data_IF_887382907988
#
_entry.id   IF_887382907988
#
_cell.length_a   1.000
_cell.length_b   1.000
_cell.length_c   1.000
_cell.angle_alpha   90.00
_cell.angle_beta   90.00
_cell.angle_gamma   90.00
#
_symmetry.space_group_name_H-M   'P 1'
#
loop_
_entity.id
_entity.type
_entity.pdbx_description
1 polymer ?
#
# COMPACT_ATOMS: atom_id res chain seq x y z
N UNK A 1 20.25 -4.27 13.69
CA UNK A 1 18.52 -4.53 14.26
C UNK A 1 17.74 -3.91 13.23
N UNK A 2 17.98 -2.51 13.05
CA UNK A 2 16.90 -1.65 12.35
C UNK A 2 16.77 -1.74 10.85
N UNK A 3 18.00 -2.20 10.30
CA UNK A 3 17.81 -2.49 8.71
C UNK A 3 17.09 -3.44 8.44
N UNK A 4 17.22 -5.00 9.22
CA UNK A 4 16.48 -6.11 9.01
C UNK A 4 15.34 -5.97 9.25
N UNK A 5 14.36 -5.17 10.14
CA UNK A 5 13.35 -4.77 10.81
C UNK A 5 12.74 -3.71 9.55
N UNK A 6 13.54 -2.94 8.66
CA UNK A 6 12.42 -2.18 7.84
C UNK A 6 12.54 -3.08 6.20
N UNK A 7 13.82 -3.61 6.37
CA UNK A 7 13.25 -4.97 4.86
C UNK A 7 12.02 -5.86 5.00
N UNK A 8 12.14 -6.10 6.53
CA UNK A 8 10.85 -7.03 7.13
C UNK A 8 9.56 -6.43 6.49
N UNK A 9 9.70 -5.18 7.56
CA UNK A 9 8.16 -4.33 7.11
C UNK A 9 7.79 -3.68 6.12
N UNK A 10 9.01 -3.50 5.37
CA UNK A 10 8.88 -2.92 3.49
C UNK A 10 8.02 -4.32 3.06
N UNK A 11 8.61 -5.24 3.18
CA UNK A 11 8.18 -6.69 2.70
C UNK A 11 6.51 -6.90 2.86
N UNK A 12 6.71 -6.69 4.07
CA UNK A 12 4.89 -7.34 4.36
C UNK A 12 4.19 -6.03 3.56
N UNK A 13 4.60 -4.61 4.11
CA UNK A 13 3.40 -3.74 3.39
C UNK A 13 3.33 -4.08 2.18
N UNK A 14 4.43 -4.44 0.87
CA UNK A 14 3.71 -5.12 -0.40
C UNK A 14 2.99 -5.94 -0.10
N UNK A 15 3.56 -6.93 0.39
CA UNK A 15 2.68 -8.13 0.07
C UNK A 15 0.90 -8.00 0.57
N UNK A 16 1.47 -7.28 2.09
CA UNK A 16 0.22 -7.38 2.32
C UNK A 16 -1.08 -6.32 1.06
N UNK A 17 -0.70 -5.26 0.91
CA UNK A 17 -1.24 -4.11 0.27
C UNK A 17 -1.93 -4.97 -1.42
N UNK A 18 -0.54 -5.84 -1.77
CA UNK A 18 -0.86 -6.43 -3.33
C UNK A 18 -1.92 -7.24 -2.72
N UNK A 19 -1.53 -8.61 -1.78
CA UNK A 19 -2.47 -9.28 -1.40
C UNK A 19 -4.32 -8.94 -1.50
N UNK A 20 -4.17 -7.76 -0.94
CA UNK A 20 -5.32 -7.33 -0.41
C UNK A 20 -6.29 -6.42 -1.87
N UNK A 21 -5.05 -6.51 -3.12
CA UNK A 21 -5.67 -5.88 -4.18
C UNK A 21 -6.29 -7.09 -5.18
N UNK A 22 -5.38 -8.19 -5.37
CA UNK A 22 -4.91 -9.12 -5.90
C UNK A 22 -5.85 -11.19 -5.58
N UNK A 23 -6.00 -10.86 -4.44
CA UNK A 23 -6.87 -11.87 -3.80
C UNK A 23 -8.12 -11.30 -2.78
N UNK A 24 -8.74 -9.66 -3.12
CA UNK A 24 -9.43 -9.00 -2.02
C UNK A 24 -9.56 -9.73 -1.17
N UNK A 25 -8.62 -9.22 -0.05
CA UNK A 25 -8.76 -9.94 1.53
C UNK A 25 -10.36 -9.67 1.60
N UNK A 26 -10.77 -10.39 2.48
CA UNK A 26 -12.45 -10.70 2.73
C UNK A 26 -13.64 -10.28 1.48
N UNK A 27 -12.76 -10.84 0.25
CA UNK A 27 -14.02 -10.60 -0.83
C UNK A 27 -13.94 -9.19 -1.07
N UNK A 28 -12.94 -7.82 -0.81
CA UNK A 28 -13.34 -6.88 -1.49
C UNK A 28 -12.13 -6.08 -1.66
N UNK A 29 -12.01 -5.52 -2.90
CA UNK A 29 -10.93 -4.65 -2.62
C UNK A 29 -10.56 -2.97 -2.09
N UNK A 30 -9.47 -2.94 -1.93
CA UNK A 30 -9.65 -1.47 -0.63
C UNK A 30 -9.86 -0.53 -1.56
N UNK A 31 -10.17 -0.35 -2.95
CA UNK A 31 -10.85 0.44 -3.00
C UNK A 31 -12.10 0.64 -3.18
N UNK A 32 -12.62 -0.53 -3.89
CA UNK A 32 -14.17 -1.13 -2.99
C UNK A 32 -15.01 -0.63 -1.43
N UNK A 33 -13.97 -0.61 -0.34
CA UNK A 33 -13.73 -0.50 0.99
C UNK A 33 -14.37 0.87 0.80
N UNK A 34 -12.96 1.89 0.00
CA UNK A 34 -13.01 3.14 -0.18
C UNK A 34 -14.62 4.07 -0.42
N UNK A 35 -15.09 3.33 -1.57
CA UNK A 35 -15.96 3.96 -2.26
C UNK A 35 -17.46 3.29 -1.94
N UNK A 36 -17.50 2.86 -0.85
CA UNK A 36 -18.70 2.03 -0.08
C UNK A 36 -19.02 3.03 1.06
N UNK A 37 -18.24 4.08 1.26
CA UNK A 37 -18.16 5.27 2.57
C UNK A 37 -18.24 6.52 1.56
N UNK A 38 -18.88 6.73 0.73
CA UNK A 38 -19.36 8.04 0.23
C UNK A 38 -18.87 9.53 1.21
N UNK A 39 -18.18 10.05 1.01
CA UNK A 39 -17.28 10.72 2.09
C UNK A 39 -16.67 12.13 1.21
N UNK A 40 -16.48 13.43 1.84
CA UNK A 40 -16.13 14.36 1.04
C UNK A 40 -14.52 14.37 0.66
N UNK A 41 -13.72 13.80 1.10
CA UNK A 41 -12.44 13.98 1.49
C UNK A 41 -12.15 12.59 0.42
N UNK A 42 -12.68 11.44 -0.03
CA UNK A 42 -12.53 10.38 -0.27
C UNK A 42 -11.86 11.64 -2.03
N UNK A 43 -10.33 10.80 -2.33
CA UNK A 43 -10.17 11.62 -3.56
C UNK A 43 -9.78 10.53 -4.93
N UNK A 44 -10.44 11.40 -5.76
CA UNK A 44 -10.25 10.58 -6.91
C UNK A 44 -9.20 9.47 -7.49
N UNK A 45 -10.09 8.03 -7.88
CA UNK A 45 -9.31 6.92 -7.91
C UNK A 45 -7.77 6.97 -8.41
N UNK A 46 -7.70 7.97 -9.27
CA UNK A 46 -5.86 8.07 -9.43
C UNK A 46 -4.52 8.48 -8.68
N UNK A 47 -5.52 9.38 -7.70
CA UNK A 47 -4.53 9.78 -6.27
C UNK A 47 -4.08 8.80 -5.83
N UNK A 48 -5.03 7.65 -5.83
CA UNK A 48 -4.02 6.64 -5.40
C UNK A 48 -2.89 5.48 -5.33
N UNK A 49 -2.08 6.18 -7.05
CA UNK A 49 -1.16 6.08 -7.89
C UNK A 49 -0.15 6.39 -6.99
N UNK A 50 -0.53 7.39 -6.29
CA UNK A 50 0.84 8.26 -5.11
C UNK A 50 1.69 6.64 -4.23
N UNK A 51 1.06 5.64 -4.29
CA UNK A 51 1.42 4.55 -3.33
C UNK A 51 2.84 4.17 -3.80
N UNK A 52 2.64 3.89 -5.49
CA UNK A 52 3.34 3.67 -6.28
C UNK A 52 5.05 4.43 -6.29
N UNK A 53 4.60 5.58 -5.81
CA UNK A 53 5.79 6.35 -5.98
C UNK A 53 6.52 6.46 -3.98
N UNK A 54 5.55 5.96 -3.32
CA UNK A 54 6.08 5.99 -1.83
C UNK A 54 6.81 4.50 -1.74
N UNK A 55 6.53 3.89 -2.66
CA UNK A 55 6.59 2.34 -2.66
C UNK A 55 7.91 2.18 -3.52
N UNK A 56 8.12 3.38 -4.19
CA UNK A 56 9.58 3.50 -4.74
C UNK A 56 10.48 4.22 -4.12
N UNK A 57 9.98 5.08 -3.10
CA UNK A 57 11.05 5.85 -2.53
C UNK A 57 11.32 5.21 -1.43
N UNK A 58 10.17 4.02 -0.10
CA UNK A 58 10.45 3.17 0.30
C UNK A 58 11.86 2.16 0.28
N UNK A 59 11.37 1.63 -1.21
CA UNK A 59 12.61 0.70 -1.72
C UNK A 59 13.78 1.51 -1.49
N UNK A 60 13.98 2.41 -2.22
CA UNK A 60 15.30 3.45 -2.19
C UNK A 60 16.05 3.39 -0.75
N UNK A 61 15.21 3.91 -0.02
CA UNK A 61 15.45 3.55 1.81
C UNK A 61 16.06 2.32 2.36
N UNK A 62 15.36 1.75 2.12
CA UNK A 62 15.35 0.18 2.43
C UNK A 62 16.61 -0.32 1.81
N UNK A 63 16.91 0.17 0.56
CA UNK A 63 18.20 -0.58 0.10
C UNK A 63 19.32 0.36 0.47
N UNK A 64 19.53 1.70 1.07
CA UNK A 64 20.61 2.41 1.31
C UNK A 64 21.30 2.54 2.69
N UNK A 65 19.90 1.96 3.25
CA UNK A 65 20.09 2.34 5.09
C UNK A 65 21.04 1.59 5.57
#
# INVERSE_FOLDING_TARGET
MVKIANIIGFLTVIIVNGAANALPLNGVTTAEVSDRYGNLFTPAGYVFAIWGVIYLLLAAFTYYQ
#
